data_IF_016671967298
#
_entry.id   IF_016671967298
#
_cell.length_a   1.000
_cell.length_b   1.000
_cell.length_c   1.000
_cell.angle_alpha   90.00
_cell.angle_beta   90.00
_cell.angle_gamma   90.00
#
_symmetry.space_group_name_H-M   'P 1'
#
loop_
_entity.id
_entity.type
_entity.pdbx_description
1 polymer ?
#
# COMPACT_ATOMS: atom_id res chain seq x y z
N UNK A 1 16.10 4.26 -28.93
CA UNK A 1 15.72 3.69 -27.74
C UNK A 1 14.22 4.28 -27.09
N UNK A 2 13.33 3.06 -27.45
CA UNK A 2 11.84 3.93 -26.23
C UNK A 2 12.40 4.21 -24.85
N UNK A 3 11.91 5.50 -24.88
CA UNK A 3 12.28 6.28 -23.11
C UNK A 3 11.17 5.59 -22.42
N UNK A 4 11.33 4.82 -21.49
CA UNK A 4 10.24 4.46 -20.56
C UNK A 4 10.32 5.14 -19.43
N UNK A 5 8.50 4.93 -19.46
CA UNK A 5 8.07 6.12 -18.68
C UNK A 5 7.62 5.52 -17.05
N UNK A 6 7.34 5.89 -16.40
CA UNK A 6 6.50 5.46 -15.34
C UNK A 6 5.00 5.70 -15.59
N UNK A 7 4.03 4.47 -14.58
CA UNK A 7 2.96 4.12 -15.28
C UNK A 7 1.86 5.65 -14.58
N UNK A 8 1.44 5.96 -15.58
CA UNK A 8 0.24 6.98 -15.03
C UNK A 8 -0.35 6.79 -13.70
N UNK A 9 -0.34 7.78 -12.20
CA UNK A 9 -1.12 7.60 -11.31
C UNK A 9 0.65 6.84 -10.41
N UNK A 10 1.20 6.50 -10.82
CA UNK A 10 2.60 5.65 -9.74
C UNK A 10 3.57 6.53 -9.55
N UNK A 11 3.91 6.22 -8.25
CA UNK A 11 5.53 7.48 -8.07
C UNK A 11 6.11 6.22 -7.43
N UNK A 12 8.17 6.64 -7.48
CA UNK A 12 8.89 6.50 -7.38
C UNK A 12 9.11 6.97 -5.85
N UNK A 13 9.67 6.34 -4.55
CA UNK A 13 10.05 6.49 -3.64
C UNK A 13 11.53 6.86 -3.64
N UNK A 14 12.45 8.15 -3.59
CA UNK A 14 13.78 8.24 -3.75
C UNK A 14 14.31 8.34 -2.47
N UNK A 15 15.49 8.50 -2.56
CA UNK A 15 16.06 8.03 -1.02
C UNK A 15 16.30 9.62 -0.17
N UNK A 16 15.84 10.82 -0.95
CA UNK A 16 15.33 11.86 -0.39
C UNK A 16 14.25 12.13 0.47
N UNK A 17 13.05 11.00 0.10
CA UNK A 17 12.12 10.86 0.40
C UNK A 17 11.68 9.36 1.38
N UNK A 18 12.30 8.46 1.24
CA UNK A 18 12.20 6.94 2.04
C UNK A 18 12.20 7.44 3.35
N UNK A 19 13.26 8.58 3.88
CA UNK A 19 13.18 8.66 5.49
C UNK A 19 11.81 8.96 6.19
N UNK A 20 11.24 9.92 5.49
CA UNK A 20 9.95 9.95 5.92
C UNK A 20 8.66 9.07 5.76
N UNK A 21 8.87 8.62 5.31
CA UNK A 21 8.09 6.86 5.36
C UNK A 21 8.21 5.90 6.70
N UNK A 22 9.90 6.13 6.07
CA UNK A 22 10.15 5.03 7.40
C UNK A 22 9.43 5.30 8.57
N UNK A 23 9.88 6.87 9.30
CA UNK A 23 9.82 7.44 10.27
C UNK A 23 7.97 7.15 10.58
N UNK A 24 7.47 7.39 9.43
CA UNK A 24 5.80 7.15 9.36
C UNK A 24 5.60 6.05 9.64
N UNK A 25 5.63 4.59 9.38
CA UNK A 25 5.66 3.70 9.10
C UNK A 25 5.90 3.06 11.09
N UNK A 26 7.30 3.78 11.39
CA UNK A 26 7.45 3.17 12.79
C UNK A 26 6.46 3.95 13.88
N UNK A 27 5.80 5.14 13.74
CA UNK A 27 5.27 5.90 14.22
C UNK A 27 3.89 4.99 14.53
N UNK A 28 3.03 4.26 13.29
CA UNK A 28 1.94 3.36 13.23
C UNK A 28 2.56 2.08 13.77
N UNK A 29 3.40 1.46 13.72
CA UNK A 29 3.51 0.50 14.42
C UNK A 29 3.83 0.31 15.48
N UNK A 30 4.42 1.42 16.32
CA UNK A 30 4.83 1.35 17.82
C UNK A 30 3.26 1.93 18.21
N UNK A 31 2.84 2.30 17.84
CA UNK A 31 0.75 2.79 17.90
C UNK A 31 0.50 1.94 17.97
N UNK A 32 0.14 0.85 17.34
CA UNK A 32 -0.59 -0.34 17.24
C UNK A 32 -0.32 -1.23 18.09
N UNK A 33 1.27 -1.37 18.32
CA UNK A 33 1.98 -2.28 19.46
C UNK A 33 1.31 -2.39 20.72
N UNK A 34 1.45 -0.74 21.42
CA UNK A 34 1.14 0.07 22.36
C UNK A 34 -0.34 -0.71 22.87
N UNK A 35 -1.17 -0.49 21.84
CA UNK A 35 -2.85 -0.96 22.48
C UNK A 35 -2.89 -2.66 21.45
N UNK A 36 -1.60 -3.06 21.59
CA UNK A 36 -1.84 -4.76 21.62
C UNK A 36 -2.34 -5.33 20.25
N UNK A 37 -2.39 -4.70 18.92
CA UNK A 37 -2.36 -4.99 17.70
C UNK A 37 -1.44 -5.88 17.04
N UNK A 38 -1.59 -6.89 16.43
CA UNK A 38 -0.85 -7.45 16.16
C UNK A 38 -0.62 -7.46 14.26
N UNK A 39 0.40 -7.34 13.50
CA UNK A 39 1.06 -6.96 12.03
C UNK A 39 0.31 -8.60 11.12
N UNK A 40 -0.40 -7.82 10.23
CA UNK A 40 -0.62 -9.54 9.42
C UNK A 40 -0.57 -8.79 7.53
N UNK A 41 0.07 -9.42 7.08
CA UNK A 41 0.62 -9.34 5.74
C UNK A 41 -0.35 -10.35 4.73
N UNK A 42 -0.84 -9.65 4.07
CA UNK A 42 -1.66 -10.57 3.00
C UNK A 42 -1.07 -10.57 1.84
N UNK A 43 -1.33 -11.19 0.70
CA UNK A 43 -0.88 -11.14 -0.60
C UNK A 43 -1.21 -9.67 -1.18
N UNK A 44 -0.53 -9.08 -2.29
CA UNK A 44 -0.89 -8.07 -2.80
C UNK A 44 -1.94 -8.28 -3.89
N UNK A 45 -2.22 -9.55 -4.91
CA UNK A 45 -3.20 -10.08 -5.26
C UNK A 45 -4.03 -10.85 -4.76
N UNK A 46 -5.46 -10.75 -5.18
CA UNK A 46 -6.09 -12.07 -4.75
C UNK A 46 -7.32 -11.62 -6.19
N UNK A 47 -8.43 -12.86 -5.78
CA UNK A 47 -9.14 -13.25 -6.58
C UNK A 47 -10.38 -12.06 -7.17
N UNK A 48 -10.84 -11.69 -8.41
CA UNK A 48 -11.57 -10.27 -8.17
C UNK A 48 -12.63 -10.70 -7.51
N UNK A 49 -13.29 -12.15 -7.61
CA UNK A 49 -14.51 -12.21 -6.52
C UNK A 49 -14.23 -11.54 -5.17
N UNK A 50 -13.43 -11.65 -4.31
CA UNK A 50 -12.67 -10.93 -3.15
C UNK A 50 -13.61 -9.53 -3.49
N UNK A 51 -13.31 -8.91 -3.97
CA UNK A 51 -13.18 -7.36 -4.17
C UNK A 51 -14.86 -6.87 -4.44
N UNK A 52 -15.29 -8.01 -5.74
CA UNK A 52 -16.54 -7.73 -6.37
C UNK A 52 -17.80 -7.54 -5.68
N UNK A 53 -17.43 -8.63 -4.31
CA UNK A 53 -18.23 -8.66 -3.10
C UNK A 53 -18.25 -7.64 -1.96
N UNK A 54 -16.69 -7.14 -1.77
CA UNK A 54 -17.24 -6.23 -0.47
C UNK A 54 -16.90 -4.61 -0.59
N UNK A 55 -16.89 -4.17 -1.96
CA UNK A 55 -16.89 -2.90 -2.71
C UNK A 55 -17.92 -2.37 -3.12
N UNK A 56 -19.25 -3.27 -3.50
CA UNK A 56 -20.19 -3.23 -4.20
C UNK A 56 -19.76 -3.30 -5.77
N UNK A 57 -20.52 -3.95 -6.56
CA UNK A 57 -20.35 -4.41 -7.91
C UNK A 57 -20.75 -2.81 -8.46
N UNK A 58 -19.08 -2.32 -9.21
CA UNK A 58 -19.01 -0.76 -10.09
C UNK A 58 -20.06 -1.44 -11.22
N UNK A 59 -21.05 -1.26 -11.09
CA UNK A 59 -22.09 -0.95 -12.70
C UNK A 59 -21.39 -0.02 -13.21
N UNK A 60 -20.85 -0.55 -14.30
CA UNK A 60 -20.62 0.64 -15.59
C UNK A 60 -21.59 -0.19 -16.58
#
# INVERSE_FOLDING_TARGET
>A
MKKLHSIKGTHDILPNEIHKWKALESIVNQTCEQFGYKEIRNPIFEETRLFSRSVGKKQT
#
